data_IF_715085092297
#
_entry.id   IF_715085092297
#
_cell.length_a   1.000
_cell.length_b   1.000
_cell.length_c   1.000
_cell.angle_alpha   90.00
_cell.angle_beta   90.00
_cell.angle_gamma   90.00
#
_symmetry.space_group_name_H-M   'P 1'
#
loop_
_entity.id
_entity.type
_entity.pdbx_description
1 polymer ?
#
# COMPACT_ATOMS: atom_id res chain seq x y z
N UNK A 1 -28.63 11.45 -33.53
CA UNK A 1 -27.63 10.58 -32.69
C UNK A 1 -27.11 11.12 -32.29
N UNK A 2 -27.06 11.36 -31.15
CA UNK A 2 -26.08 11.42 -30.02
C UNK A 2 -26.36 10.34 -29.23
N UNK A 3 -25.38 9.92 -29.14
CA UNK A 3 -24.29 8.34 -28.47
C UNK A 3 -24.43 9.42 -26.84
N UNK A 4 -25.03 9.12 -26.53
CA UNK A 4 -25.00 9.08 -24.55
C UNK A 4 -23.85 7.72 -24.38
N UNK A 5 -22.76 7.87 -24.04
CA UNK A 5 -21.59 7.60 -23.50
C UNK A 5 -22.24 6.84 -22.28
N UNK A 6 -23.23 5.60 -22.38
CA UNK A 6 -22.87 5.00 -20.62
C UNK A 6 -21.70 4.71 -20.05
N UNK A 7 -21.70 5.42 -18.91
CA UNK A 7 -20.38 4.76 -18.23
C UNK A 7 -20.66 3.51 -17.88
N UNK A 8 -20.36 2.13 -19.12
CA UNK A 8 -20.30 0.57 -18.45
C UNK A 8 -19.39 0.48 -17.27
N UNK A 9 -20.25 -0.31 -16.78
CA UNK A 9 -19.83 -0.94 -15.41
C UNK A 9 -18.31 -1.53 -15.10
N UNK A 10 -18.05 -1.12 -16.42
CA UNK A 10 -16.68 -2.16 -17.03
C UNK A 10 -15.45 -1.36 -17.14
N UNK A 11 -15.59 0.18 -17.20
CA UNK A 11 -14.46 0.68 -17.80
C UNK A 11 -13.90 1.57 -16.56
N UNK A 12 -12.73 1.96 -16.98
CA UNK A 12 -11.82 2.79 -15.49
C UNK A 12 -12.96 4.11 -15.65
N UNK A 13 -13.32 4.96 -14.34
CA UNK A 13 -14.04 6.07 -13.97
C UNK A 13 -13.03 7.20 -14.39
N UNK A 14 -13.50 7.79 -15.92
CA UNK A 14 -12.65 8.72 -16.32
C UNK A 14 -13.01 10.57 -15.54
N UNK A 15 -14.23 10.08 -15.51
CA UNK A 15 -15.10 11.69 -14.71
C UNK A 15 -14.41 12.18 -13.51
N UNK A 16 -14.53 11.08 -12.74
CA UNK A 16 -13.70 10.64 -11.09
C UNK A 16 -11.98 11.42 -11.34
N UNK A 17 -11.59 10.62 -12.41
CA UNK A 17 -9.88 10.53 -12.33
C UNK A 17 -9.61 12.40 -12.80
N UNK A 18 -10.47 12.81 -13.67
CA UNK A 18 -10.20 14.14 -14.24
C UNK A 18 -10.88 15.53 -13.48
N UNK A 19 -11.60 15.21 -11.95
CA UNK A 19 -11.91 15.74 -10.97
C UNK A 19 -11.08 15.30 -9.67
N UNK A 20 -9.92 14.52 -9.81
CA UNK A 20 -8.81 14.30 -8.50
C UNK A 20 -8.01 15.25 -9.12
N UNK A 21 -7.57 14.78 -10.63
CA UNK A 21 -6.34 15.92 -11.54
C UNK A 21 -6.49 17.58 -10.84
N UNK A 22 -8.03 17.72 -11.05
CA UNK A 22 -8.09 19.39 -10.83
C UNK A 22 -7.90 19.33 -9.26
N UNK A 23 -8.41 18.63 -8.81
CA UNK A 23 -8.21 18.85 -6.99
C UNK A 23 -6.74 19.04 -6.95
N UNK A 24 -5.69 17.69 -7.69
CA UNK A 24 -4.26 17.78 -6.67
C UNK A 24 -4.07 19.33 -7.15
N UNK A 25 -4.08 19.40 -8.66
CA UNK A 25 -3.54 20.98 -8.70
C UNK A 25 -4.05 21.95 -8.37
N UNK A 26 -4.38 22.04 -7.71
CA UNK A 26 -5.56 23.35 -6.37
C UNK A 26 -3.70 23.73 -5.65
N UNK A 27 -3.39 24.86 -5.69
CA UNK A 27 -2.61 25.66 -4.94
C UNK A 27 -2.63 25.69 -3.23
N UNK A 28 -4.10 25.63 -2.58
CA UNK A 28 -5.00 24.95 -1.71
C UNK A 28 -5.55 23.74 -2.02
N UNK A 29 -4.62 23.08 -1.44
CA UNK A 29 -5.12 21.87 -1.33
C UNK A 29 -6.25 21.18 -0.63
N UNK A 30 -6.87 20.10 -0.87
CA UNK A 30 -7.72 19.55 0.00
C UNK A 30 -7.70 17.91 0.23
N UNK A 31 -7.52 17.15 1.22
CA UNK A 31 -7.13 16.01 1.10
C UNK A 31 -8.51 15.14 0.54
N UNK A 32 -8.35 14.05 -0.11
CA UNK A 32 -9.60 13.78 -1.18
C UNK A 32 -9.61 12.28 -0.93
N UNK A 33 -10.36 12.07 0.44
CA UNK A 33 -9.52 10.91 1.25
C UNK A 33 -11.30 10.44 1.95
N UNK A 34 -11.94 11.46 1.26
CA UNK A 34 -13.63 10.60 2.15
C UNK A 34 -13.95 9.33 1.32
N UNK A 35 -14.67 8.41 2.21
CA UNK A 35 -15.46 7.45 1.77
C UNK A 35 -16.28 7.81 0.50
N UNK A 36 -15.87 7.17 -0.87
CA UNK A 36 -16.88 7.06 -2.29
C UNK A 36 -16.32 8.14 -3.11
N UNK A 37 -15.21 8.96 -2.52
CA UNK A 37 -14.90 10.34 -3.43
C UNK A 37 -14.09 9.45 -4.05
N UNK A 38 -13.63 10.56 -5.11
CA UNK A 38 -12.54 10.06 -5.93
C UNK A 38 -11.74 9.15 -5.84
N UNK A 39 -10.96 9.41 -5.16
CA UNK A 39 -9.44 8.98 -4.59
C UNK A 39 -9.96 7.43 -4.55
N UNK A 40 -10.22 7.10 -3.48
CA UNK A 40 -11.23 5.93 -3.09
C UNK A 40 -11.80 4.54 -3.93
N UNK A 41 -12.62 5.81 -4.86
CA UNK A 41 -13.31 4.78 -6.00
C UNK A 41 -12.08 4.64 -6.94
N UNK A 42 -11.40 5.03 -7.62
CA UNK A 42 -10.59 5.23 -8.31
C UNK A 42 -9.36 3.99 -8.10
N UNK A 43 -9.00 4.18 -6.92
CA UNK A 43 -8.19 2.58 -6.00
C UNK A 43 -9.33 1.67 -6.46
N UNK A 44 -10.32 1.70 -6.10
CA UNK A 44 -11.13 0.54 -6.09
C UNK A 44 -11.39 -0.22 -7.47
N UNK A 45 -11.67 0.85 -8.50
CA UNK A 45 -11.56 0.50 -9.66
C UNK A 45 -10.66 -0.11 -10.47
N UNK A 46 -9.28 0.66 -9.75
CA UNK A 46 -8.33 -0.33 -10.57
C UNK A 46 -7.74 -1.59 -9.53
N UNK A 47 -8.18 -2.19 -8.38
CA UNK A 47 -8.20 -2.70 -7.67
C UNK A 47 -9.18 -4.05 -8.69
N UNK A 48 -10.59 -4.10 -9.03
CA UNK A 48 -11.26 -4.73 -10.03
C UNK A 48 -10.22 -5.01 -11.00
N UNK A 49 -10.11 -4.29 -11.85
CA UNK A 49 -9.36 -4.43 -13.66
C UNK A 49 -8.26 -4.67 -12.84
N UNK A 50 -7.17 -4.99 -11.81
CA UNK A 50 -6.15 -5.38 -11.59
C UNK A 50 -6.35 -7.34 -11.20
N UNK A 51 -6.86 -7.79 -10.84
CA UNK A 51 -8.02 -8.48 -10.06
C UNK A 51 -8.25 -9.50 -12.07
N UNK A 52 -8.56 -8.41 -12.50
CA UNK A 52 -9.03 -9.34 -14.45
C UNK A 52 -7.86 -9.49 -15.34
N UNK A 53 -6.51 -8.74 -14.88
CA UNK A 53 -5.67 -8.05 -15.36
C UNK A 53 -5.30 -7.18 -16.78
N UNK A 54 -6.65 -6.33 -16.51
CA UNK A 54 -7.01 -5.74 -17.79
C UNK A 54 -6.68 -3.99 -17.28
N UNK A 55 -6.15 -4.36 -15.96
CA UNK A 55 -5.61 -2.36 -15.93
C UNK A 55 -4.67 -1.67 -17.11
N UNK A 56 -4.20 -2.76 -17.64
CA UNK A 56 -3.33 -2.00 -18.69
C UNK A 56 -3.64 -2.27 -19.61
N UNK A 57 -4.88 -2.31 -20.05
CA UNK A 57 -5.73 -2.51 -20.95
C UNK A 57 -6.24 -0.62 -21.96
N UNK A 58 -6.18 0.13 -20.36
CA UNK A 58 -6.55 1.41 -19.78
C UNK A 58 -5.23 2.46 -19.39
N UNK A 59 -4.88 3.12 -20.48
CA UNK A 59 -4.06 3.84 -19.92
C UNK A 59 -4.03 5.05 -18.84
N UNK A 60 -5.65 5.22 -19.11
CA UNK A 60 -6.25 6.25 -17.85
C UNK A 60 -5.56 5.94 -16.55
N UNK A 61 -5.74 4.17 -15.90
CA UNK A 61 -5.21 3.72 -15.17
C UNK A 61 -4.45 3.44 -14.76
N UNK A 62 -3.52 3.47 -15.67
CA UNK A 62 -2.08 3.61 -15.86
C UNK A 62 -0.94 4.79 -15.24
N UNK A 63 -2.09 5.87 -15.95
CA UNK A 63 -1.51 7.44 -15.51
C UNK A 63 -1.79 7.44 -14.22
N UNK A 64 -3.29 6.89 -13.30
CA UNK A 64 -3.68 6.98 -12.08
C UNK A 64 -2.71 6.02 -11.21
N UNK A 65 -2.40 5.60 -11.07
CA UNK A 65 -1.13 4.92 -10.78
C UNK A 65 0.48 5.41 -10.56
N UNK A 66 1.01 6.16 -11.62
CA UNK A 66 1.94 6.78 -12.30
C UNK A 66 1.75 7.84 -11.48
N UNK A 67 0.60 9.18 -11.80
CA UNK A 67 0.70 10.29 -11.19
C UNK A 67 -0.78 11.10 -10.11
N UNK A 68 -2.09 10.40 -10.52
CA UNK A 68 -2.85 11.10 -9.41
C UNK A 68 -2.90 9.77 -8.26
N UNK A 69 -2.66 8.46 -7.71
CA UNK A 69 -2.46 7.82 -7.08
C UNK A 69 -1.47 8.20 -6.24
N UNK A 70 -0.01 8.44 -6.83
CA UNK A 70 1.33 8.22 -6.24
C UNK A 70 1.46 9.86 -5.68
N UNK A 71 0.95 10.94 -6.35
CA UNK A 71 0.81 12.59 -5.83
C UNK A 71 0.23 12.22 -4.80
N UNK A 72 -0.93 11.98 -4.42
CA UNK A 72 -2.36 11.61 -3.43
C UNK A 72 -1.61 11.20 -2.01
N UNK A 73 -1.20 9.98 -2.67
CA UNK A 73 -0.18 9.37 -1.15
C UNK A 73 0.70 10.00 -0.28
N UNK A 74 1.88 10.50 -1.71
CA UNK A 74 2.86 11.20 -1.38
C UNK A 74 2.71 12.18 -0.03
N UNK A 75 1.94 12.79 -0.99
CA UNK A 75 1.03 13.99 -0.41
C UNK A 75 0.50 14.06 0.89
N UNK A 76 -0.55 12.96 1.00
CA UNK A 76 -1.28 12.22 2.68
C UNK A 76 -0.29 12.08 3.42
N UNK A 77 1.05 10.94 2.87
CA UNK A 77 1.59 10.59 4.00
C UNK A 77 2.46 11.26 4.72
N UNK A 78 2.96 12.14 3.76
CA UNK A 78 3.91 13.34 4.55
C UNK A 78 3.67 15.01 4.54
N UNK A 79 2.24 15.16 4.71
CA UNK A 79 1.61 16.48 4.84
C UNK A 79 1.71 16.56 6.49
N UNK A 80 2.24 18.07 6.89
CA UNK A 80 2.34 18.39 7.78
C UNK A 80 1.03 18.49 8.88
N UNK A 81 -0.17 18.73 7.87
CA UNK A 81 -1.21 19.13 8.67
C UNK A 81 -2.08 17.85 9.24
N UNK A 82 -1.37 16.82 9.05
CA UNK A 82 -1.61 15.43 9.86
C UNK A 82 -2.46 15.42 11.44
N UNK A 83 -1.98 16.68 11.66
CA UNK A 83 -2.20 16.97 13.53
C UNK A 83 -3.24 17.68 13.60
N UNK A 84 -3.93 18.11 12.59
CA UNK A 84 -4.77 18.82 12.35
C UNK A 84 -6.63 17.96 11.74
N UNK A 85 -5.86 17.04 10.94
CA UNK A 85 -6.86 16.20 10.80
C UNK A 85 -7.66 15.71 11.86
N UNK A 86 -9.18 15.51 10.99
CA UNK A 86 -10.12 14.99 12.27
C UNK A 86 -10.13 13.76 12.49
N UNK A 87 -10.33 12.71 12.97
CA UNK A 87 -10.35 11.23 13.63
C UNK A 87 -11.09 10.68 12.42
N UNK A 88 -12.51 11.07 11.48
CA UNK A 88 -13.13 10.67 10.87
C UNK A 88 -11.73 10.55 9.49
N UNK A 89 -11.28 11.61 9.03
CA UNK A 89 -10.32 11.80 8.02
C UNK A 89 -9.18 10.78 8.27
N UNK A 90 -8.66 10.51 9.46
CA UNK A 90 -7.53 9.77 9.83
C UNK A 90 -7.89 8.37 9.51
N UNK A 91 -9.42 8.18 9.68
CA UNK A 91 -9.92 6.61 9.32
C UNK A 91 -9.79 6.49 8.15
N UNK A 92 -10.24 7.27 7.05
CA UNK A 92 -10.31 7.52 5.96
C UNK A 92 -9.12 6.89 4.93
N UNK A 93 -8.27 7.85 5.34
CA UNK A 93 -6.87 7.30 5.16
C UNK A 93 -6.72 6.20 5.10
N UNK A 94 -6.66 5.74 6.46
CA UNK A 94 -6.34 4.66 7.02
C UNK A 94 -6.94 3.57 5.73
N UNK A 95 -8.03 3.16 5.53
CA UNK A 95 -9.07 2.82 4.75
C UNK A 95 -8.26 2.42 2.94
N UNK A 96 -8.26 3.92 3.00
CA UNK A 96 -7.89 3.92 1.58
C UNK A 96 -6.34 3.11 1.18
N UNK A 97 -5.72 3.23 2.52
CA UNK A 97 -4.42 1.98 2.36
C UNK A 97 -4.50 0.98 2.44
N UNK A 98 -5.59 0.75 2.99
CA UNK A 98 -6.08 -0.65 2.63
C UNK A 98 -6.26 -1.45 1.86
N UNK A 99 -6.80 -0.16 0.62
CA UNK A 99 -7.05 -0.43 -1.02
C UNK A 99 -5.85 -0.30 -1.41
N UNK A 100 -5.05 0.46 -0.91
CA UNK A 100 -3.59 0.47 -1.95
C UNK A 100 -2.85 -0.57 -1.41
N UNK A 101 -2.86 -1.29 -0.54
CA UNK A 101 -1.81 -2.27 -0.27
C UNK A 101 -2.67 -3.76 -0.78
N UNK A 102 -4.40 -3.28 -0.86
CA UNK A 102 -4.60 -4.51 -1.65
C UNK A 102 -3.99 -4.73 -3.40
N UNK A 103 -4.06 -3.44 -3.81
CA UNK A 103 -3.85 -2.96 -5.45
C UNK A 103 -2.50 -3.61 -6.00
N UNK A 104 -1.05 -2.70 -4.50
CA UNK A 104 -0.21 -3.26 -5.22
C UNK A 104 -0.18 -4.74 -4.62
N UNK A 105 -0.63 -5.37 -3.90
CA UNK A 105 -0.68 -7.23 -4.25
C UNK A 105 -0.95 -7.90 -5.06
N UNK A 106 -1.93 -7.38 -6.21
CA UNK A 106 -2.12 -7.87 -7.27
C UNK A 106 -1.23 -7.35 -8.32
N UNK A 107 -0.45 -6.33 -8.08
CA UNK A 107 0.32 -5.58 -8.68
C UNK A 107 2.33 -6.20 -8.87
N UNK A 108 2.70 -7.04 -7.56
CA UNK A 108 3.98 -7.30 -7.39
C UNK A 108 4.48 -7.82 -8.58
N UNK A 109 3.85 -8.47 -9.48
CA UNK A 109 4.42 -9.37 -10.08
C UNK A 109 4.95 -8.30 -11.60
N UNK A 110 3.98 -6.94 -11.60
CA UNK A 110 3.81 -6.17 -12.64
C UNK A 110 5.25 -5.52 -12.47
N UNK A 111 6.04 -5.34 -11.86
CA UNK A 111 7.24 -4.43 -11.57
C UNK A 111 6.86 -3.05 -11.57
N UNK A 112 5.85 -2.59 -11.33
CA UNK A 112 5.64 -1.37 -11.01
C UNK A 112 5.94 -0.19 -10.27
N UNK A 113 7.12 0.17 -10.31
CA UNK A 113 7.76 0.97 -9.42
C UNK A 113 7.33 1.70 -8.57
N UNK A 114 6.44 2.64 -9.25
CA UNK A 114 5.59 3.18 -8.58
C UNK A 114 4.37 2.97 -7.37
N UNK A 115 3.89 1.96 -7.67
CA UNK A 115 3.28 0.89 -6.54
C UNK A 115 4.48 0.23 -5.48
N UNK A 116 5.29 -0.10 -5.95
CA UNK A 116 6.03 -0.38 -4.98
C UNK A 116 6.48 0.77 -3.97
N UNK A 117 6.76 2.18 -4.65
CA UNK A 117 7.52 2.60 -3.90
C UNK A 117 6.41 3.36 -2.83
N UNK A 118 4.90 3.64 -3.52
CA UNK A 118 3.98 3.62 -2.44
C UNK A 118 3.65 2.44 -1.17
N UNK A 119 3.78 1.37 -1.56
CA UNK A 119 3.88 0.15 -0.50
C UNK A 119 5.09 0.57 -0.13
N UNK A 120 5.94 1.17 -0.27
CA UNK A 120 7.38 1.75 0.91
C UNK A 120 7.01 2.84 2.03
N UNK A 121 6.19 3.79 1.59
CA UNK A 121 5.91 4.97 1.76
C UNK A 121 4.98 4.65 3.00
N UNK A 122 4.08 3.47 2.75
CA UNK A 122 2.85 3.31 3.34
C UNK A 122 3.20 1.91 4.73
N UNK A 123 4.39 1.34 4.46
CA UNK A 123 4.95 0.50 5.49
C UNK A 123 6.04 1.58 6.42
N UNK A 124 6.78 2.78 5.82
CA UNK A 124 7.36 3.35 6.84
C UNK A 124 7.08 3.43 7.94
N UNK A 125 7.48 3.23 9.28
CA UNK A 125 7.51 3.29 10.62
C UNK A 125 7.40 4.77 11.12
N UNK A 126 8.28 5.43 9.99
CA UNK A 126 8.98 7.04 10.19
C UNK A 126 8.20 8.20 9.60
N UNK A 127 7.18 7.67 8.50
CA UNK A 127 6.22 8.52 8.17
C UNK A 127 5.10 9.30 8.78
N UNK A 128 4.65 10.78 8.40
CA UNK A 128 4.18 11.38 9.55
C UNK A 128 2.48 10.58 10.32
N UNK A 129 2.07 10.18 8.94
CA UNK A 129 0.62 9.84 9.07
C UNK A 129 1.12 8.08 10.37
N UNK A 130 2.30 7.44 10.43
CA UNK A 130 2.28 6.20 11.12
C UNK A 130 3.18 7.00 12.15
N UNK A 131 3.78 7.55 12.41
CA UNK A 131 4.64 8.22 13.47
C UNK A 131 3.37 9.34 14.55
N UNK A 132 2.01 9.71 13.69
CA UNK A 132 0.88 10.68 14.44
C UNK A 132 0.15 9.20 15.34
N UNK A 133 -0.11 8.12 14.03
CA UNK A 133 -0.88 7.10 14.94
C UNK A 133 0.01 6.12 15.56
N UNK A 134 1.14 6.82 16.44
CA UNK A 134 1.75 5.75 17.10
C UNK A 134 1.44 5.26 18.18
N UNK A 135 -0.15 5.76 19.07
CA UNK A 135 -0.37 5.00 20.20
C UNK A 135 -1.33 4.23 19.88
N UNK A 136 -1.99 4.28 18.85
CA UNK A 136 -2.92 3.42 18.43
C UNK A 136 -3.18 1.70 18.56
N UNK A 137 -3.55 1.08 19.37
CA UNK A 137 -3.65 -0.47 19.11
C UNK A 137 -4.28 -1.02 17.45
N UNK A 138 -3.24 -2.04 17.24
CA UNK A 138 -3.87 -2.81 16.37
C UNK A 138 -5.38 -3.45 16.46
N UNK A 139 -6.32 -2.84 15.57
CA UNK A 139 -7.25 -3.74 15.18
C UNK A 139 -7.86 -5.21 15.04
N UNK A 140 -7.04 -5.86 14.98
CA UNK A 140 -6.82 -6.98 14.77
C UNK A 140 -7.58 -7.62 16.59
N UNK A 141 -8.53 -8.83 16.09
CA UNK A 141 -9.60 -9.67 16.92
C UNK A 141 -8.66 -10.64 17.86
N UNK A 142 -7.08 -10.92 17.55
CA UNK A 142 -6.47 -11.81 17.39
C UNK A 142 -6.20 -11.27 19.08
N UNK A 143 -6.57 -12.31 20.04
CA UNK A 143 -5.81 -12.48 21.52
C UNK A 143 -3.99 -12.41 21.27
N UNK A 144 -3.51 -11.61 22.41
CA UNK A 144 -2.11 -11.09 22.62
C UNK A 144 -0.94 -12.29 22.26
N UNK A 145 -1.44 -13.19 22.91
CA UNK A 145 -0.81 -13.94 23.58
C UNK A 145 -0.65 -14.98 21.80
N UNK A 146 -1.20 -14.84 21.10
CA UNK A 146 -1.30 -15.38 19.30
C UNK A 146 -1.24 -14.95 18.68
N UNK A 147 -0.48 -13.55 18.72
CA UNK A 147 0.19 -12.77 17.31
C UNK A 147 0.98 -12.82 16.67
N UNK A 148 2.27 -13.87 17.55
CA UNK A 148 3.32 -14.73 16.92
C UNK A 148 2.75 -15.83 16.01
N UNK A 149 2.24 -16.24 16.11
CA UNK A 149 1.29 -17.91 15.82
C UNK A 149 1.09 -17.28 14.30
N UNK A 150 -0.51 -16.58 14.62
CA UNK A 150 -1.16 -16.29 14.02
C UNK A 150 -1.08 -15.25 12.66
N UNK A 151 -0.48 -14.31 13.22
CA UNK A 151 -0.21 -12.55 12.05
C UNK A 151 1.23 -12.80 11.65
N UNK A 152 1.27 -11.65 10.73
CA UNK A 152 2.15 -11.88 9.79
C UNK A 152 3.00 -10.58 11.04
N UNK A 153 2.73 -9.67 11.33
CA UNK A 153 3.18 -8.30 11.78
C UNK A 153 2.51 -8.08 13.51
N UNK A 154 3.37 -7.97 14.25
CA UNK A 154 2.91 -7.47 15.34
C UNK A 154 3.46 -6.28 15.96
N UNK A 155 2.99 -5.76 17.42
CA UNK A 155 3.92 -4.14 17.60
C UNK A 155 5.72 -4.97 18.54
N UNK A 156 6.32 -4.31 18.42
CA UNK A 156 7.32 -4.70 18.91
C UNK A 156 7.43 -5.16 20.62
N UNK A 157 8.27 -6.21 21.07
CA UNK A 157 7.92 -6.65 22.07
C UNK A 157 8.00 -5.70 23.38
N UNK A 158 8.78 -4.78 23.27
CA UNK A 158 9.17 -3.62 24.33
C UNK A 158 8.70 -2.67 23.58
N UNK A 159 7.27 -2.53 23.01
CA UNK A 159 6.64 -1.22 22.46
C UNK A 159 6.19 -0.78 23.70
N UNK A 160 6.12 0.50 24.33
CA UNK A 160 5.30 1.11 25.50
C UNK A 160 4.53 1.74 24.82
N UNK A 161 3.54 1.52 25.30
CA UNK A 161 2.07 2.09 25.53
C UNK A 161 1.84 3.44 24.35
N UNK A 162 2.64 3.74 24.18
CA UNK A 162 2.79 4.62 23.16
C UNK A 162 3.54 4.43 21.72
N UNK A 163 3.81 3.73 21.44
CA UNK A 163 4.37 2.84 20.54
C UNK A 163 3.67 1.28 18.96
N UNK A 164 2.56 1.87 19.33
CA UNK A 164 1.98 0.07 19.40
C UNK A 164 2.46 0.27 17.66
N UNK A 165 1.71 1.07 16.97
CA UNK A 165 1.72 1.53 15.61
C UNK A 165 0.75 0.94 15.01
N UNK A 166 -0.15 0.53 15.33
CA UNK A 166 -1.86 -0.68 15.54
C UNK A 166 -2.24 -0.49 14.03
N UNK A 167 -2.42 0.34 13.69
CA UNK A 167 -2.43 0.62 11.86
C UNK A 167 -1.16 0.48 10.64
N UNK A 168 -0.04 0.72 11.02
CA UNK A 168 0.88 0.15 10.60
C UNK A 168 0.65 -1.02 10.36
N UNK A 169 0.60 -1.94 11.48
CA UNK A 169 0.63 -3.57 11.74
C UNK A 169 -0.23 -4.03 11.17
N UNK A 170 -1.78 -3.32 11.20
CA UNK A 170 -2.65 -3.94 10.59
C UNK A 170 -2.50 -4.20 8.60
N UNK A 171 -1.93 -2.95 8.93
CA UNK A 171 -1.66 -2.60 7.15
C UNK A 171 -0.16 -3.82 6.48
N UNK A 172 0.37 -4.39 7.33
CA UNK A 172 1.37 -5.26 7.21
C UNK A 172 0.44 -6.32 7.26
N UNK A 173 -0.39 -6.69 8.14
CA UNK A 173 -1.43 -7.79 8.28
C UNK A 173 -2.31 -8.43 6.94
N UNK A 174 -2.51 -7.06 6.40
CA UNK A 174 -3.42 -7.43 5.49
C UNK A 174 -2.57 -7.79 4.24
N UNK A 175 -1.28 -6.85 4.40
CA UNK A 175 -0.74 -7.60 2.57
C UNK A 175 -0.19 -8.93 2.87
N UNK A 176 0.02 -9.76 4.11
CA UNK A 176 0.28 -11.27 4.28
C UNK A 176 -0.94 -12.04 4.38
N UNK A 177 -2.27 -11.27 4.67
CA UNK A 177 -3.46 -12.48 4.11
C UNK A 177 -3.69 -12.07 3.05
N UNK A 178 -3.40 -11.14 2.11
CA UNK A 178 -3.68 -11.30 0.46
C UNK A 178 -2.97 -11.91 0.06
N UNK A 179 -1.63 -12.98 0.69
CA UNK A 179 -0.29 -13.50 0.02
C UNK A 179 0.37 -12.81 -0.27
N UNK A 180 0.46 -11.64 -0.02
CA UNK A 180 1.70 -10.43 -0.56
C UNK A 180 3.15 -11.25 -0.02
N UNK A 181 3.68 -11.83 1.08
CA UNK A 181 4.82 -12.09 0.83
C UNK A 181 4.85 -13.42 0.20
N UNK A 182 3.96 -14.07 -0.21
CA UNK A 182 4.23 -15.26 -0.76
C UNK A 182 4.38 -14.94 -2.48
N UNK A 183 3.42 -13.96 -3.33
CA UNK A 183 3.77 -13.46 -4.01
C UNK A 183 5.28 -12.63 -4.35
N UNK A 184 5.43 -12.20 -3.51
CA UNK A 184 7.12 -11.22 -3.37
C UNK A 184 8.23 -12.32 -3.19
N UNK A 185 8.30 -13.21 -2.08
CA UNK A 185 8.75 -14.81 -2.23
C UNK A 185 8.97 -15.38 -3.76
N UNK A 186 8.00 -15.35 -4.12
CA UNK A 186 8.18 -16.13 -5.69
C UNK A 186 8.75 -15.06 -6.93
N UNK A 187 8.06 -13.91 -7.05
CA UNK A 187 8.98 -12.92 -7.53
C UNK A 187 10.22 -12.23 -7.99
N UNK A 188 10.87 -12.56 -6.30
CA UNK A 188 12.45 -12.34 -6.27
C UNK A 188 13.07 -13.82 -5.97
N UNK A 189 12.69 -14.73 -5.73
CA UNK A 189 13.28 -16.14 -5.85
C UNK A 189 13.41 -16.83 -7.37
N UNK A 190 12.28 -16.64 -8.25
CA UNK A 190 11.95 -17.61 -9.83
C UNK A 190 11.88 -16.97 -10.52
N UNK A 191 11.83 -14.98 -10.38
CA UNK A 191 11.79 -14.46 -11.57
C UNK A 191 13.04 -13.53 -12.06
N UNK A 192 13.15 -13.00 -13.43
CA UNK A 192 14.21 -12.78 -13.77
C UNK A 192 14.08 -11.06 -12.76
N UNK A 193 15.63 -10.46 -12.68
CA UNK A 193 15.79 -9.23 -11.17
C UNK A 193 16.73 -8.61 -12.33
N UNK A 194 16.44 -7.38 -11.96
CA UNK A 194 17.55 -6.45 -12.60
C UNK A 194 17.94 -5.73 -10.82
N UNK A 195 19.22 -5.48 -10.80
CA UNK A 195 19.21 -4.59 -9.40
C UNK A 195 18.11 -3.50 -8.90
N UNK A 196 17.77 -2.50 -10.35
CA UNK A 196 16.94 -1.62 -10.02
C UNK A 196 15.70 -2.49 -9.32
N UNK A 197 14.74 -3.62 -9.84
CA UNK A 197 13.87 -3.88 -9.26
C UNK A 197 13.89 -4.78 -8.31
N UNK A 198 14.70 -5.42 -7.81
CA UNK A 198 15.18 -6.09 -6.65
C UNK A 198 15.09 -5.03 -5.46
N UNK A 199 15.65 -3.35 -5.76
CA UNK A 199 15.86 -2.60 -4.69
C UNK A 199 14.58 -2.63 -4.35
N UNK A 200 13.33 -2.13 -5.32
CA UNK A 200 11.98 -1.78 -5.03
C UNK A 200 11.28 -2.73 -4.39
N UNK A 201 11.32 -3.82 -4.49
CA UNK A 201 11.22 -5.01 -4.22
C UNK A 201 10.85 -5.63 -2.62
N UNK A 202 12.25 -5.14 -2.40
CA UNK A 202 12.94 -4.90 -0.78
C UNK A 202 12.94 -3.66 0.07
N UNK A 203 12.70 -2.88 -0.80
CA UNK A 203 12.65 -1.55 0.08
C UNK A 203 11.68 -1.41 1.53
N UNK A 204 10.22 -2.40 1.13
CA UNK A 204 9.07 -1.96 1.70
C UNK A 204 9.25 -3.10 3.24
N UNK A 205 9.70 -4.23 2.61
CA UNK A 205 9.84 -5.15 3.52
C UNK A 205 11.66 -4.63 4.81
N UNK A 206 12.36 -3.88 4.02
CA UNK A 206 13.40 -3.30 5.30
C UNK A 206 12.80 -2.66 5.71
N UNK A 207 11.92 -1.31 5.65
CA UNK A 207 11.15 -0.57 6.37
C UNK A 207 10.43 -0.77 7.49
N UNK A 208 9.46 -2.10 7.29
CA UNK A 208 8.77 -2.60 8.25
C UNK A 208 9.40 -4.22 8.83
N UNK A 209 10.51 -4.58 8.47
CA UNK A 209 11.18 -5.93 9.06
C UNK A 209 11.07 -5.68 10.27
N UNK A 210 11.51 -4.87 11.32
CA UNK A 210 11.08 -4.94 12.87
C UNK A 210 9.60 -5.30 13.74
N UNK A 211 8.84 -5.34 12.53
CA UNK A 211 7.59 -5.74 13.14
C UNK A 211 6.95 -6.76 12.74
N UNK A 212 7.60 -7.53 11.61
CA UNK A 212 7.21 -8.55 11.10
C UNK A 212 7.53 -9.94 12.24
N UNK A 213 6.56 -10.87 12.50
CA UNK A 213 6.51 -12.17 13.09
C UNK A 213 8.16 -12.95 12.78
N UNK A 214 8.47 -13.66 14.12
CA UNK A 214 9.47 -14.71 13.74
C UNK A 214 9.19 -15.76 12.33
N UNK A 215 7.71 -16.21 12.84
CA UNK A 215 7.15 -16.75 11.23
C UNK A 215 7.16 -16.12 9.89
N UNK A 216 7.35 -15.17 10.23
CA UNK A 216 7.70 -14.10 8.50
C UNK A 216 8.84 -14.30 7.99
N UNK A 217 9.76 -14.08 9.30
CA UNK A 217 11.45 -14.35 9.30
C UNK A 217 11.82 -15.53 8.41
N UNK A 218 11.48 -16.31 8.80
CA UNK A 218 11.73 -18.10 8.81
C UNK A 218 11.06 -17.88 7.37
N UNK A 219 9.82 -17.84 7.00
CA UNK A 219 9.31 -18.64 6.14
C UNK A 219 9.59 -17.55 4.47
N UNK A 220 9.77 -16.58 5.10
CA UNK A 220 9.97 -15.62 3.51
C UNK A 220 11.22 -15.12 3.57
N UNK A 221 11.51 -14.16 5.14
CA UNK A 221 12.81 -12.82 4.62
C UNK A 221 13.95 -14.12 4.42
N UNK A 222 14.11 -14.87 5.50
CA UNK A 222 15.57 -15.68 5.25
C UNK A 222 15.95 -16.06 3.75
N UNK A 223 15.15 -16.69 2.85
CA UNK A 223 14.61 -16.97 1.43
C UNK A 223 15.04 -15.25 0.38
N UNK A 224 15.01 -14.69 0.54
CA UNK A 224 14.65 -13.19 -0.01
C UNK A 224 15.74 -12.73 0.38
N UNK A 225 16.30 -12.56 1.04
CA UNK A 225 17.41 -12.37 1.30
C UNK A 225 18.87 -13.23 0.76
N UNK A 226 18.84 -14.19 1.30
CA UNK A 226 19.98 -15.84 0.30
C UNK A 226 19.91 -14.65 -0.95
N UNK A 227 18.28 -15.06 -1.86
CA UNK A 227 18.95 -15.07 -3.14
C UNK A 227 19.05 -13.63 -3.58
N UNK A 228 18.62 -12.60 -2.97
CA UNK A 228 19.21 -11.34 -2.62
C UNK A 228 20.78 -10.93 -3.34
N UNK A 229 21.13 -11.62 -2.16
CA UNK A 229 22.48 -11.52 -2.07
C UNK A 229 23.18 -12.64 -3.16
N UNK A 230 23.18 -13.89 -3.21
CA UNK A 230 23.13 -14.37 -4.40
C UNK A 230 23.06 -13.63 -6.40
N UNK A 231 21.70 -12.69 -6.52
CA UNK A 231 22.34 -12.12 -7.39
C UNK A 231 22.55 -11.46 -7.51
N UNK A 232 22.97 -10.42 -5.99
CA UNK A 232 24.10 -9.12 -6.34
C UNK A 232 25.70 -9.66 -6.51
N UNK A 233 26.25 -10.63 -6.30
CA UNK A 233 27.28 -11.34 -6.29
C UNK A 233 28.09 -11.85 -7.45
N UNK A 234 26.00 -12.22 -8.38
CA UNK A 234 26.45 -13.03 -9.84
C UNK A 234 26.70 -12.01 -10.74
#
# INVERSE_FOLDING_TARGET
>A
DDKVGGDSSEDFPLKLLASLDEQLGRPKWVVPVRANDELETLIKASIKLAKERRDKEFEECQRFYREGLTTSFIRILTDEAVKTWKPDIQLDIYNNSRYLVELCVYKIEDDSTYLLDLLAIVFNPSCKLNVFNSSEDPMSCVPREKWEELLYARPLPDAHKHNMKGRLVDLINRFGQLGGFDFLKKRICQGELTVNILSFLLRPLGLCSSFLTERVRNDYIIAIVDKSIEFINS
#
